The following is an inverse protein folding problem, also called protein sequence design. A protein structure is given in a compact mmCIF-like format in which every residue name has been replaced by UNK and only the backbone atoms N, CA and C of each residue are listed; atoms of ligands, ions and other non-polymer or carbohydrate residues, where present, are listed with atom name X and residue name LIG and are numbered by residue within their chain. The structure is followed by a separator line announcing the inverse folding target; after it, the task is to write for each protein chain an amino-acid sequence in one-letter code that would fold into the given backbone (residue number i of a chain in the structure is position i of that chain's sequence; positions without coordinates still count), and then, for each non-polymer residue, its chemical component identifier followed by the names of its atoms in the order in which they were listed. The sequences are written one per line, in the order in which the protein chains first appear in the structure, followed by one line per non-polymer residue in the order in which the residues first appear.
data_IF_385207556712
#
_entry.id   IF_385207556712
#
_cell.length_a   1.000
_cell.length_b   1.000
_cell.length_c   1.000
_cell.angle_alpha   90.00
_cell.angle_beta   90.00
_cell.angle_gamma   90.00
#
_symmetry.space_group_name_H-M   'P 1'
#
loop_
_entity.id
_entity.type
_entity.pdbx_description
1 polymer ?
#
# COMPACT_ATOMS: atom_id res chain seq x y z
N UNK A 1 -5.80 -18.59 74.98
CA UNK A 1 -6.41 -17.60 73.88
C UNK A 1 -6.38 -18.24 73.05
N UNK A 2 -7.07 -18.83 72.33
CA UNK A 2 -6.98 -19.16 70.78
C UNK A 2 -7.62 -18.40 69.51
N UNK A 3 -6.55 -17.91 68.83
CA UNK A 3 -7.06 -17.54 67.68
C UNK A 3 -7.24 -17.99 66.42
N UNK A 4 -9.08 -17.30 66.38
CA UNK A 4 -9.69 -17.82 65.13
C UNK A 4 -9.37 -17.18 63.75
N UNK A 5 -8.66 -17.62 63.40
CA UNK A 5 -8.21 -16.71 61.33
C UNK A 5 -9.37 -17.12 60.61
N UNK A 6 -10.29 -16.24 60.34
CA UNK A 6 -11.46 -15.85 59.42
C UNK A 6 -10.26 -15.68 57.94
N UNK A 7 -10.62 -17.09 57.11
CA UNK A 7 -10.05 -16.83 55.63
C UNK A 7 -11.12 -16.15 55.16
N UNK A 8 -11.36 -14.54 54.92
CA UNK A 8 -12.08 -14.22 53.40
C UNK A 8 -11.47 -15.37 52.23
N UNK A 9 -12.64 -15.80 51.47
CA UNK A 9 -12.63 -16.36 50.11
C UNK A 9 -12.70 -15.11 49.11
N UNK A 10 -12.34 -14.55 48.52
CA UNK A 10 -12.55 -13.89 47.66
C UNK A 10 -12.35 -14.45 45.83
N UNK A 11 -13.40 -14.38 45.81
CA UNK A 11 -14.25 -14.73 44.81
C UNK A 11 -13.65 -13.98 43.43
N UNK A 12 -12.73 -14.36 42.60
CA UNK A 12 -12.48 -13.88 41.56
C UNK A 12 -13.87 -13.82 40.11
N UNK A 13 -14.33 -12.96 39.79
CA UNK A 13 -15.24 -13.12 38.68
C UNK A 13 -14.19 -12.69 38.02
N UNK A 14 -14.39 -13.96 36.93
CA UNK A 14 -13.75 -13.86 35.52
C UNK A 14 -14.66 -13.61 35.06
N UNK A 15 -14.51 -12.16 34.13
CA UNK A 15 -14.88 -11.49 33.23
C UNK A 15 -14.48 -12.07 31.94
N UNK A 16 -15.47 -12.96 31.37
CA UNK A 16 -15.17 -13.57 29.90
C UNK A 16 -15.57 -12.50 28.89
N UNK A 17 -14.42 -11.35 28.78
CA UNK A 17 -14.24 -10.94 27.46
C UNK A 17 -14.64 -11.80 26.21
N UNK A 18 -15.86 -11.97 25.81
CA UNK A 18 -15.88 -12.58 24.35
C UNK A 18 -15.44 -12.04 23.13
N UNK A 19 -14.24 -12.35 22.82
CA UNK A 19 -13.47 -11.83 21.85
C UNK A 19 -14.48 -11.39 20.21
N UNK A 20 -14.36 -10.21 19.89
CA UNK A 20 -14.96 -9.60 19.05
C UNK A 20 -14.39 -10.73 17.79
N UNK A 21 -15.30 -11.52 17.14
CA UNK A 21 -15.25 -11.99 16.04
C UNK A 21 -15.49 -11.25 14.69
N UNK A 22 -14.51 -12.05 13.86
CA UNK A 22 -14.46 -11.14 12.23
C UNK A 22 -16.17 -11.07 11.92
N UNK A 23 -16.70 -11.83 11.66
CA UNK A 23 -18.22 -11.51 11.41
C UNK A 23 -18.93 -10.57 12.32
N UNK A 24 -18.56 -10.09 13.57
CA UNK A 24 -19.72 -9.37 14.35
C UNK A 24 -19.25 -7.89 13.45
N UNK A 25 -17.63 -7.37 13.19
CA UNK A 25 -17.56 -5.82 12.45
C UNK A 25 -17.42 -6.12 11.13
N UNK A 26 -17.12 -7.29 10.23
CA UNK A 26 -17.51 -6.70 9.17
C UNK A 26 -18.86 -7.22 8.32
N UNK A 27 -19.34 -6.04 8.74
CA UNK A 27 -20.49 -5.62 8.02
C UNK A 27 -20.93 -4.28 7.79
N UNK A 28 -21.28 -3.68 6.04
CA UNK A 28 -22.00 -2.76 5.47
C UNK A 28 -22.36 -2.09 6.78
N UNK A 29 -22.77 -1.79 7.41
CA UNK A 29 -23.40 -1.10 8.61
C UNK A 29 -22.50 -0.91 9.27
N UNK A 30 -21.49 -1.65 9.93
CA UNK A 30 -20.23 -1.30 11.02
C UNK A 30 -19.42 -0.40 9.89
N UNK A 31 -18.86 -0.85 8.94
CA UNK A 31 -18.25 0.08 7.92
C UNK A 31 -18.90 1.33 8.11
N UNK A 32 -19.89 1.55 7.47
CA UNK A 32 -20.59 2.89 7.32
C UNK A 32 -20.24 3.64 8.06
N UNK A 33 -20.27 3.22 9.65
CA UNK A 33 -21.00 3.76 10.85
C UNK A 33 -18.96 3.78 11.55
N UNK A 34 -18.24 3.48 10.94
CA UNK A 34 -16.57 3.53 11.38
C UNK A 34 -15.85 4.48 10.13
N UNK A 35 -16.95 5.25 8.74
CA UNK A 35 -16.36 6.00 8.06
C UNK A 35 -16.12 7.64 8.53
N UNK A 36 -15.13 8.08 8.44
CA UNK A 36 -15.08 9.62 8.75
C UNK A 36 -15.99 10.44 8.20
N UNK A 37 -16.19 11.64 8.71
CA UNK A 37 -17.57 12.44 8.35
C UNK A 37 -17.22 12.75 6.93
N UNK A 38 -17.93 13.63 6.27
CA UNK A 38 -17.19 14.26 4.76
C UNK A 38 -16.76 15.39 5.25
N UNK A 39 -17.30 16.64 6.68
CA UNK A 39 -16.56 17.59 6.73
C UNK A 39 -14.91 17.25 7.56
N UNK A 40 -14.70 16.22 7.60
CA UNK A 40 -13.47 15.57 8.48
C UNK A 40 -12.07 15.72 7.05
N UNK A 41 -12.16 15.80 5.90
CA UNK A 41 -11.24 15.46 4.86
C UNK A 41 -11.67 16.57 4.17
N UNK A 42 -10.94 18.02 4.06
CA UNK A 42 -11.37 18.95 2.92
C UNK A 42 -10.73 18.77 1.28
N UNK A 43 -12.27 18.70 0.78
CA UNK A 43 -12.55 18.60 -0.54
C UNK A 43 -12.65 17.16 -0.69
N UNK A 44 -12.99 16.29 -0.09
CA UNK A 44 -14.03 14.95 -0.43
C UNK A 44 -14.68 14.84 0.21
N UNK A 45 -15.57 14.09 -0.42
CA UNK A 45 -17.30 13.44 0.14
C UNK A 45 -16.78 11.80 -0.02
N UNK A 46 -17.05 11.13 0.90
CA UNK A 46 -17.22 9.61 1.12
C UNK A 46 -18.73 9.50 0.58
N UNK A 47 -18.52 8.44 0.01
CA UNK A 47 -19.93 7.59 -1.13
C UNK A 47 -20.51 6.53 -0.22
N UNK A 48 -20.84 6.40 1.38
CA UNK A 48 -21.53 5.51 2.10
C UNK A 48 -22.12 4.45 1.64
N UNK A 49 -23.00 4.99 0.68
CA UNK A 49 -23.50 4.26 -0.60
C UNK A 49 -22.95 3.14 -1.02
N UNK A 50 -21.84 3.21 -1.47
CA UNK A 50 -20.69 2.25 -2.37
C UNK A 50 -19.92 1.55 -1.43
N UNK A 51 -20.77 1.33 -0.09
CA UNK A 51 -19.54 0.60 1.03
C UNK A 51 -20.33 -1.10 0.72
N UNK A 52 -18.90 -1.69 0.32
CA UNK A 52 -18.98 -3.29 0.36
C UNK A 52 -18.57 -3.90 1.43
N UNK A 53 -18.71 -5.05 2.29
CA UNK A 53 -17.88 -5.42 3.32
C UNK A 53 -18.18 -7.17 3.27
N UNK A 54 -17.57 -7.65 3.17
CA UNK A 54 -17.12 -9.38 3.24
C UNK A 54 -16.20 -10.03 3.61
N UNK A 55 -16.02 -11.00 4.92
CA UNK A 55 -15.30 -12.05 5.56
C UNK A 55 -14.61 -12.89 4.28
N UNK A 56 -13.50 -12.94 4.76
CA UNK A 56 -12.27 -13.63 3.59
C UNK A 56 -11.99 -14.32 5.11
N UNK A 57 -11.86 -15.81 4.93
CA UNK A 57 -10.73 -16.77 5.66
C UNK A 57 -10.36 -17.29 4.96
N UNK A 58 -9.08 -18.32 5.46
CA UNK A 58 -8.06 -18.73 5.37
C UNK A 58 -7.40 -18.29 3.56
N UNK A 59 -7.17 -16.78 3.66
CA UNK A 59 -6.66 -16.04 2.68
C UNK A 59 -5.40 -16.86 2.43
N UNK A 60 -4.53 -16.96 1.20
CA UNK A 60 -3.04 -16.99 1.36
C UNK A 60 -3.20 -16.22 0.22
N UNK A 61 -1.77 -15.16 1.37
CA UNK A 61 -1.56 -13.55 0.16
C UNK A 61 -0.38 -13.94 -0.97
N UNK A 62 -0.86 -13.83 -1.96
CA UNK A 62 0.04 -13.46 -3.26
C UNK A 62 1.48 -13.37 -2.47
N UNK A 63 2.45 -13.64 -2.96
CA UNK A 63 4.30 -13.36 -3.14
C UNK A 63 4.07 -12.25 -3.67
N UNK A 64 4.80 -11.08 -2.71
CA UNK A 64 4.60 -9.92 -3.52
C UNK A 64 5.45 -9.99 -3.99
N UNK A 65 5.95 -9.03 -4.86
CA UNK A 65 6.99 -8.40 -5.96
C UNK A 65 8.01 -9.08 -6.44
N UNK A 66 8.67 -9.99 -5.67
CA UNK A 66 9.99 -11.14 -5.94
C UNK A 66 9.49 -12.54 -5.95
N UNK A 67 8.28 -13.13 -6.56
CA UNK A 67 8.49 -14.17 -7.38
C UNK A 67 8.50 -15.53 -6.01
N UNK A 68 8.58 -14.93 -5.07
CA UNK A 68 8.77 -16.30 -4.09
C UNK A 68 8.30 -17.32 -4.46
N UNK A 69 8.39 -18.31 -4.36
CA UNK A 69 7.34 -19.78 -4.80
C UNK A 69 6.65 -20.10 -3.21
N UNK A 70 5.30 -20.02 -3.60
CA UNK A 70 4.10 -20.74 -2.65
C UNK A 70 5.12 -21.60 -2.04
N UNK A 71 5.11 -21.48 -0.37
CA UNK A 71 5.99 -22.44 0.41
C UNK A 71 4.08 -23.49 0.67
N UNK A 72 4.60 -24.69 0.81
CA UNK A 72 3.39 -25.25 0.93
C UNK A 72 2.91 -25.05 2.70
N UNK A 73 3.11 -24.35 3.54
CA UNK A 73 3.19 -24.15 5.05
C UNK A 73 3.10 -22.58 5.06
N UNK A 74 2.37 -21.65 3.73
CA UNK A 74 2.17 -20.47 3.74
C UNK A 74 1.23 -20.11 4.12
N UNK A 75 1.29 -19.28 5.43
CA UNK A 75 0.38 -18.45 6.52
C UNK A 75 -0.74 -18.07 5.87
N UNK A 76 -1.91 -18.51 6.25
CA UNK A 76 -3.46 -17.95 6.05
C UNK A 76 -4.06 -16.89 7.16
N UNK A 77 -4.17 -16.01 6.53
CA UNK A 77 -4.67 -14.95 7.24
C UNK A 77 -6.73 -14.85 6.95
N UNK A 78 -7.14 -14.21 7.86
CA UNK A 78 -8.77 -13.50 8.00
C UNK A 78 -8.67 -12.51 8.15
N UNK A 79 -9.61 -11.56 7.26
CA UNK A 79 -9.82 -10.10 7.09
C UNK A 79 -11.17 -10.13 6.60
N UNK A 80 -11.64 -8.39 6.42
CA UNK A 80 -12.67 -7.89 6.00
C UNK A 80 -12.32 -6.78 4.87
N UNK A 81 -12.47 -8.22 4.03
CA UNK A 81 -12.31 -7.11 2.34
C UNK A 81 -13.29 -5.91 2.13
N UNK A 82 -13.13 -4.67 2.14
CA UNK A 82 -13.73 -3.56 2.25
C UNK A 82 -13.72 -3.13 0.70
N UNK A 83 -14.65 -2.52 0.30
CA UNK A 83 -14.53 -1.59 -0.55
C UNK A 83 -15.23 -0.18 -0.09
N UNK A 84 -14.68 0.81 -0.53
CA UNK A 84 -16.08 2.37 -0.63
C UNK A 84 -15.44 3.59 -1.69
N UNK A 85 -16.13 4.31 -2.24
CA UNK A 85 -15.95 5.26 -3.12
C UNK A 85 -15.71 6.46 -2.52
N UNK A 86 -15.05 7.33 -2.85
CA UNK A 86 -15.32 9.03 -2.54
C UNK A 86 -15.11 9.86 -4.14
N UNK A 87 -15.61 11.32 -3.85
CA UNK A 87 -15.93 12.31 -5.39
C UNK A 87 -15.09 13.39 -4.34
N UNK A 88 -14.27 14.02 -5.46
CA UNK A 88 -13.86 15.32 -5.16
C UNK A 88 -14.93 16.55 -5.52
N UNK A 89 -15.15 17.68 -4.21
CA UNK A 89 -15.80 18.67 -4.24
C UNK A 89 -16.04 19.29 -5.92
N UNK A 90 -17.06 18.94 -6.38
CA UNK A 90 -17.12 19.96 -7.94
C UNK A 90 -16.59 19.38 -9.02
N UNK A 91 -15.75 17.77 -8.72
CA UNK A 91 -15.78 17.32 -10.01
C UNK A 91 -16.26 16.00 -10.49
N UNK A 92 -17.35 15.31 -9.78
CA UNK A 92 -18.22 14.15 -10.65
C UNK A 92 -17.08 13.31 -10.46
N UNK A 93 -16.23 13.21 -10.17
CA UNK A 93 -15.04 11.88 -10.02
C UNK A 93 -15.86 10.86 -9.10
N UNK A 94 -15.44 9.79 -9.37
CA UNK A 94 -15.79 8.76 -8.33
C UNK A 94 -14.42 7.43 -8.15
N UNK A 95 -13.85 7.62 -6.90
CA UNK A 95 -12.54 7.06 -6.47
C UNK A 95 -12.54 6.01 -5.99
N UNK A 96 -12.61 4.75 -6.24
CA UNK A 96 -12.76 3.32 -5.57
C UNK A 96 -11.56 3.63 -4.79
N UNK A 97 -12.08 2.61 -3.52
CA UNK A 97 -11.24 2.68 -2.49
C UNK A 97 -10.99 0.92 -2.03
N UNK A 98 -10.11 0.35 -1.68
CA UNK A 98 -9.99 -1.01 -1.26
C UNK A 98 -9.67 -1.19 0.14
N UNK A 99 -10.15 -2.01 1.18
CA UNK A 99 -9.10 -2.13 2.78
C UNK A 99 -9.57 -3.73 2.80
N UNK A 100 -8.43 -4.11 3.47
CA UNK A 100 -8.05 -5.52 3.94
C UNK A 100 -7.93 -4.61 5.76
N UNK A 101 -9.23 -5.38 6.48
CA UNK A 101 -8.84 -5.42 7.79
C UNK A 101 -8.81 -6.62 8.64
N UNK A 102 -7.68 -6.92 8.84
CA UNK A 102 -7.06 -8.42 9.90
C UNK A 102 -7.94 -8.17 10.96
N UNK A 103 -8.70 -9.83 11.11
CA UNK A 103 -8.94 -10.08 12.47
C UNK A 103 -9.44 -9.06 13.30
N UNK A 104 -9.85 -8.66 14.63
CA UNK A 104 -9.50 -7.82 15.48
C UNK A 104 -8.07 -8.65 16.38
N UNK A 105 -8.43 -9.72 16.51
CA UNK A 105 -7.46 -10.80 17.49
C UNK A 105 -5.92 -10.76 17.01
N UNK A 106 -6.18 -10.06 15.91
CA UNK A 106 -4.55 -9.94 15.00
C UNK A 106 -4.24 -8.92 14.74
N UNK A 107 -4.87 -7.87 14.84
CA UNK A 107 -4.52 -6.27 15.05
C UNK A 107 -3.42 -5.76 15.78
N UNK A 108 -2.65 -5.20 14.84
CA UNK A 108 -1.73 -4.84 15.90
C UNK A 108 -1.05 -2.93 15.91
N UNK A 109 -2.61 -2.54 15.47
CA UNK A 109 -2.75 -0.71 16.02
C UNK A 109 -1.68 -0.20 14.53
N UNK A 110 -1.72 -1.32 13.49
CA UNK A 110 -1.00 -0.22 12.31
C UNK A 110 -2.09 -0.11 11.22
N UNK A 111 -2.09 0.91 10.17
CA UNK A 111 -2.05 1.05 9.46
C UNK A 111 -1.44 1.05 7.87
N UNK A 112 -1.50 0.31 6.94
CA UNK A 112 -0.32 -0.39 5.65
C UNK A 112 -0.86 0.09 4.82
N UNK A 113 -0.02 0.49 4.12
CA UNK A 113 0.20 1.04 1.89
C UNK A 113 1.35 0.47 1.40
N UNK A 114 1.05 0.06 0.04
CA UNK A 114 2.00 -0.59 -0.58
C UNK A 114 2.02 -0.07 -1.44
N UNK A 115 3.65 0.09 -2.31
CA UNK A 115 3.93 0.89 -3.23
C UNK A 115 3.63 0.42 -4.25
N UNK A 116 3.35 0.51 -5.55
CA UNK A 116 3.18 0.67 -7.24
C UNK A 116 4.31 -0.35 -7.48
N UNK A 117 4.00 -0.51 -9.34
CA UNK A 117 5.67 -0.47 -9.86
C UNK A 117 5.34 -0.11 -11.10
N UNK A 118 6.36 0.25 -12.04
CA UNK A 118 6.05 0.53 -12.78
C UNK A 118 5.47 2.27 -13.33
N UNK A 119 4.50 1.99 -14.30
CA UNK A 119 2.97 3.18 -14.06
C UNK A 119 1.67 2.84 -13.67
N UNK A 120 2.37 2.28 -12.18
CA UNK A 120 0.87 1.73 -11.46
C UNK A 120 0.42 1.85 -10.60
N UNK A 121 -0.32 2.30 -9.76
CA UNK A 121 -0.28 2.42 -8.07
C UNK A 121 -0.39 0.55 -7.93
N UNK A 122 -0.25 0.38 -6.21
CA UNK A 122 -0.86 -0.95 -5.90
C UNK A 122 -2.28 -1.40 -6.09
N UNK A 123 -2.47 -2.44 -6.62
CA UNK A 123 -3.64 -3.04 -6.39
C UNK A 123 -4.08 -3.94 -5.34
N UNK A 124 -3.24 -3.97 -4.77
CA UNK A 124 -3.00 -4.99 -3.39
C UNK A 124 -3.36 -4.32 -1.95
N UNK A 125 -4.46 -4.77 -1.43
CA UNK A 125 -4.89 -3.97 -0.15
C UNK A 125 -4.24 -4.82 1.01
N UNK A 126 -3.49 -6.24 0.61
CA UNK A 126 -3.59 -6.79 1.82
C UNK A 126 -2.41 -7.39 2.14
N UNK A 127 -1.26 -6.83 1.62
CA UNK A 127 0.36 -6.71 1.94
C UNK A 127 0.26 -6.68 3.39
N UNK A 128 -0.43 -5.50 4.25
CA UNK A 128 -0.29 -5.46 5.77
C UNK A 128 -0.53 -6.17 6.55
N UNK A 129 -1.38 -7.08 5.85
CA UNK A 129 -1.70 -8.09 7.02
C UNK A 129 -0.71 -9.72 7.46
N UNK A 130 0.44 -9.51 6.98
CA UNK A 130 1.38 -10.14 7.26
C UNK A 130 2.02 -9.30 8.25
N UNK A 131 1.76 -8.11 8.55
CA UNK A 131 2.29 -7.63 9.77
C UNK A 131 1.43 -6.79 10.49
N UNK A 132 -0.24 -7.82 10.87
CA UNK A 132 -0.95 -7.21 11.25
C UNK A 132 -1.71 -5.93 11.56
N UNK A 133 -1.53 -5.25 10.48
CA UNK A 133 -1.57 -4.11 9.97
C UNK A 133 -3.02 -3.97 9.12
N UNK A 134 -3.95 -2.82 9.08
CA UNK A 134 -4.80 -2.82 8.50
C UNK A 134 -4.45 -2.30 6.92
N UNK A 135 -4.69 -2.33 5.37
CA UNK A 135 -4.11 -1.75 4.45
C UNK A 135 -5.04 -1.42 3.43
N UNK A 136 -4.63 -0.47 2.82
CA UNK A 136 -5.61 -0.21 1.59
C UNK A 136 -4.87 0.22 0.20
N UNK A 137 -6.03 0.38 -0.37
CA UNK A 137 -5.18 0.58 -2.23
C UNK A 137 -6.51 0.92 -3.17
N UNK A 138 -5.80 2.10 -3.56
CA UNK A 138 -6.74 2.63 -4.65
C UNK A 138 -6.53 3.18 -6.27
N UNK A 139 -7.21 2.94 -7.12
CA UNK A 139 -7.38 2.88 -8.19
C UNK A 139 -7.63 4.19 -9.32
N UNK A 140 -7.44 5.45 -8.04
CA UNK A 140 -6.77 6.96 -8.67
C UNK A 140 -8.24 7.27 -8.85
N UNK A 141 -9.27 6.35 -9.21
CA UNK A 141 -10.38 7.00 -10.13
C UNK A 141 -10.17 6.81 -12.05
N UNK A 142 -9.38 6.14 -12.12
CA UNK A 142 -9.06 5.73 -13.66
C UNK A 142 -8.27 4.38 -13.81
N UNK A 143 -8.52 3.61 -13.46
CA UNK A 143 -7.68 2.57 -12.63
C UNK A 143 -6.40 2.51 -12.99
N UNK A 144 -5.68 3.11 -12.34
CA UNK A 144 -4.20 3.39 -11.90
C UNK A 144 -3.12 2.19 -11.59
N UNK A 145 -4.43 1.04 -11.26
CA UNK A 145 -3.63 -0.45 -11.21
C UNK A 145 -3.38 -0.89 -12.78
N UNK A 146 -3.54 -0.19 -13.70
CA UNK A 146 -3.02 -1.09 -15.22
C UNK A 146 -1.59 0.06 -15.41
N UNK A 147 -1.01 -0.49 -16.31
CA UNK A 147 0.38 0.68 -17.06
C UNK A 147 0.25 1.53 -18.18
N UNK A 148 -1.39 1.13 -18.63
CA UNK A 148 -2.07 2.07 -19.50
C UNK A 148 -2.40 3.87 -19.25
N UNK A 149 -0.97 4.36 -18.48
CA UNK A 149 -0.97 5.02 -17.90
C UNK A 149 -1.12 6.55 -19.10
N UNK A 150 -0.51 6.21 -20.53
CA UNK A 150 -0.50 7.42 -21.28
C UNK A 150 -1.90 7.62 -21.68
N UNK A 151 -3.18 7.01 -21.86
CA UNK A 151 -4.51 7.13 -21.96
C UNK A 151 -4.98 7.68 -21.16
N UNK A 152 -4.66 7.80 -19.66
CA UNK A 152 -5.25 8.95 -19.00
C UNK A 152 -5.00 10.11 -18.60
N UNK A 153 -3.54 9.98 -18.52
CA UNK A 153 -2.65 11.54 -18.60
C UNK A 153 -2.84 12.62 -19.63
N UNK A 154 -3.62 12.50 -20.62
CA UNK A 154 -3.64 12.95 -21.76
C UNK A 154 -5.16 12.85 -22.16
N UNK A 155 -5.84 14.26 -22.04
CA UNK A 155 -7.24 14.39 -23.14
C UNK A 155 -7.02 13.99 -24.53
N UNK A 156 -7.86 13.75 -25.38
CA UNK A 156 -7.99 13.10 -26.84
C UNK A 156 -7.55 14.41 -27.71
N UNK A 157 -7.18 15.70 -27.10
CA UNK A 157 -7.01 16.75 -27.52
C UNK A 157 -5.36 17.40 -27.45
N UNK A 158 -4.78 16.37 -26.83
CA UNK A 158 -3.26 16.84 -27.09
C UNK A 158 -3.00 17.76 -25.52
N UNK A 159 -4.22 17.67 -24.75
CA UNK A 159 -3.91 18.74 -23.34
C UNK A 159 -3.41 17.81 -22.42
N UNK A 160 -2.56 18.03 -21.02
CA UNK A 160 -2.47 16.84 -19.97
C UNK A 160 -4.07 17.21 -19.01
N UNK A 161 -3.88 15.89 -18.06
CA UNK A 161 -5.00 15.73 -17.72
C UNK A 161 -4.29 15.83 -16.40
N UNK A 162 -4.20 16.80 -15.97
CA UNK A 162 -3.48 17.36 -14.59
C UNK A 162 -4.24 16.50 -13.52
N UNK A 163 -5.55 16.31 -13.24
CA UNK A 163 -6.04 15.61 -11.70
C UNK A 163 -5.60 14.41 -11.84
N UNK A 164 -5.05 13.41 -13.40
CA UNK A 164 -5.11 12.14 -13.22
C UNK A 164 -3.46 12.47 -13.23
N UNK A 165 -2.52 13.41 -13.44
CA UNK A 165 -1.38 13.53 -13.48
C UNK A 165 -0.94 13.30 -11.86
N UNK A 166 -2.22 14.25 -10.99
CA UNK A 166 -1.57 14.60 -9.95
C UNK A 166 -2.04 13.37 -8.79
N UNK A 167 -2.69 12.83 -9.20
CA UNK A 167 -3.41 11.70 -8.46
C UNK A 167 -2.64 10.43 -8.87
N UNK A 168 -2.12 9.85 -9.31
CA UNK A 168 -0.76 8.68 -9.89
C UNK A 168 0.30 9.83 -8.99
N UNK A 169 1.05 11.11 -9.26
CA UNK A 169 2.14 11.33 -8.79
C UNK A 169 1.67 11.74 -6.92
N UNK A 170 1.00 10.97 -6.38
CA UNK A 170 0.77 11.97 -4.99
C UNK A 170 -0.27 11.97 -4.38
N UNK A 171 -1.26 12.22 -4.81
CA UNK A 171 -3.06 12.58 -4.35
C UNK A 171 -3.38 11.80 -3.95
N UNK A 172 -3.41 11.10 -4.29
CA UNK A 172 -4.23 9.32 -4.17
C UNK A 172 -3.78 8.41 -3.57
N UNK A 173 -2.56 8.67 -2.91
CA UNK A 173 -1.89 7.97 -1.86
C UNK A 173 -2.21 8.40 -0.53
N UNK A 174 -2.03 9.83 -0.63
CA UNK A 174 -2.80 10.98 0.75
C UNK A 174 -3.92 10.85 0.97
N UNK A 175 -4.91 10.61 -0.21
CA UNK A 175 -6.30 10.76 0.24
C UNK A 175 -6.61 9.50 0.78
N UNK A 176 -5.81 7.99 0.39
CA UNK A 176 -6.11 6.70 0.80
C UNK A 176 -5.82 7.01 1.94
N UNK A 177 -4.23 7.37 2.58
CA UNK A 177 -3.80 7.40 4.34
C UNK A 177 -5.01 8.33 5.14
N UNK A 178 -5.32 9.22 4.65
CA UNK A 178 -6.28 10.86 4.93
C UNK A 178 -7.38 10.10 5.42
N UNK A 179 -7.98 8.63 4.62
CA UNK A 179 -9.66 8.04 4.83
C UNK A 179 -9.03 6.95 5.66
N UNK A 180 -8.05 6.47 5.16
CA UNK A 180 -7.99 4.47 6.01
C UNK A 180 -7.50 4.71 7.14
N UNK A 181 -6.56 5.83 7.28
CA UNK A 181 -5.85 5.72 8.91
C UNK A 181 -7.65 6.09 9.98
N UNK A 182 -7.92 7.18 9.84
CA UNK A 182 -9.31 7.36 10.83
C UNK A 182 -10.32 6.01 10.62
N UNK A 183 -10.45 6.07 9.51
CA UNK A 183 -11.36 4.19 9.04
C UNK A 183 -10.92 3.22 10.31
N UNK A 184 -9.42 2.91 10.02
CA UNK A 184 -8.52 1.79 10.69
C UNK A 184 -9.61 1.92 12.09
N UNK A 185 -9.19 3.28 12.94
CA UNK A 185 -9.23 3.45 14.03
C UNK A 185 -10.67 3.02 14.79
N UNK A 186 -11.63 3.72 13.66
CA UNK A 186 -13.19 3.88 14.22
C UNK A 186 -13.76 2.08 13.83
N UNK A 187 -13.09 1.15 12.74
CA UNK A 187 -13.33 -0.15 12.62
C UNK A 187 -13.03 -1.10 13.80
N UNK A 188 -12.19 -0.29 14.63
CA UNK A 188 -11.81 -1.17 15.54
C UNK A 188 -11.78 -0.68 17.02
N UNK A 189 -12.91 0.33 16.52
CA UNK A 189 -13.17 1.05 18.36
C UNK A 189 -12.09 1.26 18.78
N UNK A 190 -11.12 1.97 18.74
CA UNK A 190 -9.95 2.21 19.21
C UNK A 190 -9.40 3.82 19.08
N UNK A 191 -10.70 4.79 19.12
CA UNK A 191 -10.50 6.06 19.28
C UNK A 191 -9.76 7.18 19.59
N UNK A 192 -9.07 6.47 20.81
CA UNK A 192 -7.75 6.86 22.07
C UNK A 192 -6.46 6.33 21.53
N UNK A 193 -6.11 5.25 21.09
CA UNK A 193 -4.75 4.61 20.62
C UNK A 193 -4.60 5.06 18.96
N UNK A 194 -3.39 4.69 19.35
CA UNK A 194 -2.41 5.95 18.26
C UNK A 194 -2.76 4.43 16.52
N UNK A 195 -2.80 4.83 15.65
CA UNK A 195 -2.54 3.90 14.81
C UNK A 195 -1.46 4.58 14.15
N UNK A 196 -0.36 3.39 13.42
CA UNK A 196 0.98 3.84 13.31
C UNK A 196 0.77 3.72 11.84
N UNK A 197 1.46 4.58 10.72
CA UNK A 197 1.28 4.26 9.36
C UNK A 197 2.47 4.08 8.87
N UNK A 198 2.36 2.87 8.18
CA UNK A 198 4.03 2.85 7.21
C UNK A 198 3.62 2.60 5.61
N UNK A 199 4.49 2.38 5.17
CA UNK A 199 4.03 2.93 3.76
C UNK A 199 5.63 2.02 3.13
N UNK A 200 5.27 1.05 2.26
CA UNK A 200 6.98 0.26 1.91
C UNK A 200 6.67 0.21 0.21
N UNK A 201 7.55 0.25 -0.58
CA UNK A 201 7.57 0.51 -2.07
C UNK A 201 9.01 0.31 -2.59
N UNK A 202 8.96 -0.23 -3.23
CA UNK A 202 10.03 -0.39 -4.32
C UNK A 202 10.16 0.12 -5.69
N UNK A 203 11.20 1.12 -6.77
CA UNK A 203 11.29 1.64 -7.80
C UNK A 203 10.05 2.50 -8.03
N UNK A 204 9.19 2.63 -8.56
CA UNK A 204 7.88 3.83 -8.92
C UNK A 204 7.15 3.83 -7.26
N UNK A 205 7.18 2.72 -6.69
CA UNK A 205 6.56 2.44 -5.56
C UNK A 205 7.50 3.03 -4.15
N UNK A 206 8.42 3.01 -4.28
CA UNK A 206 9.97 3.71 -4.05
C UNK A 206 9.48 5.41 -3.93
N UNK A 207 9.53 6.20 -5.64
CA UNK A 207 9.14 7.24 -5.96
C UNK A 207 7.65 7.71 -4.86
N UNK A 208 6.74 7.03 -5.12
CA UNK A 208 5.61 6.78 -4.31
C UNK A 208 5.97 7.19 -2.44
N UNK A 209 6.63 6.09 -2.05
CA UNK A 209 6.80 7.01 -0.84
C UNK A 209 7.84 7.82 -0.65
N UNK A 210 8.69 8.46 -1.61
CA UNK A 210 9.28 9.70 -1.60
C UNK A 210 8.35 10.46 -1.16
N UNK A 211 7.48 10.70 -2.24
CA UNK A 211 6.20 11.87 -2.70
C UNK A 211 5.20 12.06 -1.30
N UNK A 212 4.96 10.96 -0.52
CA UNK A 212 4.34 10.82 0.62
C UNK A 212 5.13 11.78 1.43
N UNK A 213 6.03 11.42 1.85
CA UNK A 213 7.17 11.79 3.44
C UNK A 213 7.37 13.63 2.67
N UNK A 214 7.66 13.62 1.57
CA UNK A 214 7.61 15.09 1.48
C UNK A 214 7.07 16.16 1.41
N UNK A 215 5.38 15.56 1.21
CA UNK A 215 4.14 16.02 1.50
C UNK A 215 3.23 16.15 2.64
N UNK A 216 3.61 14.98 3.03
CA UNK A 216 2.61 14.46 4.65
C UNK A 216 3.19 13.75 5.06
N UNK A 217 4.71 13.78 5.43
CA UNK A 217 5.13 13.12 6.83
C UNK A 217 4.95 13.06 7.75
N UNK A 218 4.23 13.89 8.38
CA UNK A 218 3.60 13.64 9.62
C UNK A 218 2.49 12.52 9.85
N UNK A 219 2.07 12.02 8.41
CA UNK A 219 0.76 10.93 8.17
C UNK A 219 1.77 9.97 8.58
N UNK A 220 3.00 9.43 8.54
CA UNK A 220 3.60 8.47 8.68
C UNK A 220 4.71 8.10 9.38
N UNK A 221 4.66 6.92 10.28
CA UNK A 221 5.10 6.44 11.55
C UNK A 221 6.99 5.92 10.38
N UNK A 222 6.90 5.74 9.48
CA UNK A 222 7.90 4.80 8.62
C UNK A 222 7.73 4.58 7.64
N UNK A 223 7.92 4.62 6.45
CA UNK A 223 8.27 4.79 5.24
C UNK A 223 9.75 3.96 4.61
N UNK A 224 9.44 2.91 3.71
CA UNK A 224 10.58 1.98 3.38
C UNK A 224 10.41 2.50 1.98
N UNK A 225 11.44 3.00 0.85
CA UNK A 225 11.42 3.73 -0.29
C UNK A 225 12.86 3.14 -0.92
N UNK A 226 12.46 1.56 -1.35
CA UNK A 226 13.68 1.06 -2.13
C UNK A 226 13.71 1.31 -3.39
N UNK A 227 14.54 1.88 -4.17
CA UNK A 227 15.39 1.75 -4.99
C UNK A 227 14.37 2.97 -6.03
N UNK A 228 14.51 4.08 -5.42
CA UNK A 228 12.98 5.34 -5.82
C UNK A 228 13.35 5.71 -6.90
N UNK A 229 12.57 5.65 -7.88
CA UNK A 229 11.89 6.06 -9.22
C UNK A 229 12.12 7.82 -9.13
N UNK A 230 12.67 8.95 -7.72
CA UNK A 230 12.04 9.83 -7.68
C UNK A 230 12.54 11.27 -8.35
N UNK A 231 13.57 10.95 -9.60
CA UNK A 231 13.92 11.80 -10.84
C UNK A 231 13.06 11.43 -12.16
N UNK A 232 11.55 10.85 -11.99
CA UNK A 232 11.16 10.15 -13.19
C UNK A 232 11.08 10.59 -13.87
N UNK A 233 10.90 12.28 -14.26
CA UNK A 233 11.17 12.94 -15.81
C UNK A 233 12.08 12.24 -16.29
N UNK A 234 13.13 12.56 -15.84
CA UNK A 234 15.10 12.37 -16.29
C UNK A 234 14.91 11.01 -16.50
N UNK A 235 14.83 9.80 -15.76
CA UNK A 235 14.98 8.46 -15.78
C UNK A 235 14.27 7.94 -16.66
N UNK A 236 13.04 8.58 -17.07
CA UNK A 236 12.15 7.88 -18.81
C UNK A 236 13.18 8.49 -19.94
N UNK A 237 13.76 9.75 -19.89
CA UNK A 237 14.26 9.98 -21.11
C UNK A 237 15.23 9.13 -21.06
N UNK A 238 16.61 8.61 -19.90
CA UNK A 238 17.55 8.13 -19.93
C UNK A 238 17.49 6.39 -20.47
N UNK A 239 16.16 5.93 -20.19
CA UNK A 239 15.86 4.88 -20.50
C UNK A 239 15.83 4.82 -22.24
N UNK A 240 15.22 5.76 -22.90
CA UNK A 240 15.20 5.90 -24.05
C UNK A 240 16.44 6.31 -24.51
N UNK A 241 17.25 6.87 -24.09
CA UNK A 241 18.37 7.42 -24.87
C UNK A 241 19.50 5.93 -25.84
N UNK A 242 19.80 5.14 -24.54
CA UNK A 242 20.52 4.02 -25.64
C UNK A 242 20.20 3.40 -26.88
N UNK A 243 18.51 3.37 -26.59
CA UNK A 243 17.90 2.91 -28.48
C UNK A 243 17.65 3.76 -29.54
N UNK A 244 17.77 5.48 -28.71
CA UNK A 244 18.19 6.48 -29.29
C UNK A 244 19.38 6.40 -30.27
N UNK A 245 20.56 5.87 -29.26
CA UNK A 245 21.65 6.03 -29.73
C UNK A 245 22.27 4.87 -30.70
N UNK A 246 21.64 3.67 -31.02
CA UNK A 246 21.46 2.48 -31.52
C UNK A 246 21.08 2.97 -32.69
N UNK A 247 19.44 3.45 -32.88
CA UNK A 247 19.19 4.43 -33.78
C UNK A 247 19.87 5.54 -34.93
N UNK A 248 20.36 5.90 -34.13
CA UNK A 248 20.79 7.23 -34.29
C UNK A 248 22.50 6.68 -35.46
N UNK A 249 22.60 5.74 -34.77
CA UNK A 249 24.38 5.34 -35.72
C UNK A 249 23.96 4.14 -36.44
N UNK A 250 22.59 3.64 -36.53
CA UNK A 250 22.16 2.32 -37.37
C UNK A 250 23.16 1.03 -36.52
N UNK A 251 23.44 1.06 -35.62
CA UNK A 251 24.40 0.05 -35.10
C UNK A 251 23.56 -0.43 -33.80
N UNK A 252 23.12 -1.78 -33.90
CA UNK A 252 22.48 -2.53 -32.83
C UNK A 252 23.76 -3.76 -32.23
N UNK A 253 24.43 -3.37 -30.99
CA UNK A 253 25.32 -4.37 -30.53
C UNK A 253 24.53 -5.89 -30.63
N UNK A 254 25.38 -7.32 -30.70
CA UNK A 254 24.71 -8.13 -30.74
C UNK A 254 24.75 -8.68 -29.22
N UNK A 255 24.27 -9.38 -28.70
CA UNK A 255 24.06 -9.82 -27.35
C UNK A 255 25.35 -10.49 -27.25
N UNK A 256 26.31 -11.16 -27.53
CA UNK A 256 27.34 -11.61 -27.32
C UNK A 256 28.30 -10.72 -27.14
N UNK A 257 28.41 -9.72 -27.75
CA UNK A 257 29.34 -8.42 -27.72
C UNK A 257 28.93 -7.70 -26.10
N UNK A 258 27.11 -7.39 -25.94
CA UNK A 258 27.13 -7.31 -24.34
C UNK A 258 27.73 -8.28 -23.61
N UNK A 259 27.61 -9.42 -23.88
CA UNK A 259 28.10 -10.39 -22.74
C UNK A 259 29.24 -10.48 -22.35
N UNK A 260 30.47 -10.60 -23.64
CA UNK A 260 31.70 -9.78 -23.43
C UNK A 260 31.81 -8.36 -22.57
N UNK A 261 31.21 -7.37 -22.73
CA UNK A 261 30.95 -5.96 -22.01
C UNK A 261 31.52 -6.78 -20.47
N UNK A 262 30.19 -7.40 -20.02
CA UNK A 262 29.94 -7.82 -18.58
C UNK A 262 31.12 -8.43 -18.27
N UNK A 263 31.36 -9.77 -18.90
CA UNK A 263 32.19 -10.43 -18.28
C UNK A 263 33.37 -9.91 -18.06
N UNK A 264 34.37 -8.94 -19.27
CA UNK A 264 35.22 -8.13 -18.91
C UNK A 264 35.18 -7.44 -17.72
N UNK A 265 34.30 -6.93 -17.81
CA UNK A 265 33.86 -5.61 -16.16
C UNK A 265 34.40 -6.33 -15.49
N UNK A 266 33.56 -7.54 -15.04
CA UNK A 266 33.53 -8.11 -13.80
C UNK A 266 34.96 -8.52 -13.58
N UNK A 267 35.53 -9.25 -14.67
CA UNK A 267 37.12 -9.71 -14.80
C UNK A 267 37.91 -8.22 -14.16
N UNK A 268 37.51 -7.30 -14.72
CA UNK A 268 39.01 -6.40 -14.07
C UNK A 268 38.30 -5.17 -12.75
N UNK A 269 37.14 -5.78 -12.52
CA UNK A 269 36.66 -5.00 -11.48
C UNK A 269 36.22 -5.73 -10.12
N UNK A 270 36.45 -7.01 -9.85
CA UNK A 270 36.04 -7.95 -8.74
C UNK A 270 37.55 -7.97 -8.01
N UNK A 271 38.58 -7.83 -8.37
CA UNK A 271 39.45 -8.17 -7.72
C UNK A 271 40.03 -6.36 -6.86
N UNK A 272 39.15 -5.48 -7.50
CA UNK A 272 39.91 -4.35 -6.50
C UNK A 272 38.99 -4.19 -5.35
N UNK A 273 38.14 -4.58 -4.79
CA UNK A 273 37.77 -5.04 -2.86
C UNK A 273 38.51 -5.98 -2.49
N UNK A 274 39.64 -6.54 -3.30
CA UNK A 274 40.23 -7.40 -2.55
C UNK A 274 39.99 -9.35 -2.26
N UNK A 275 38.73 -9.00 -3.06
CA UNK A 275 38.28 -10.66 -2.93
C UNK A 275 38.30 -10.66 -4.52
N UNK A 276 38.27 -12.16 -5.06
CA UNK A 276 37.79 -12.48 -6.67
C UNK A 276 36.53 -13.71 -6.26
N UNK A 277 35.63 -12.77 -6.54
CA UNK A 277 34.12 -13.98 -5.81
C UNK A 277 33.57 -13.94 -7.58
N UNK A 278 33.48 -13.21 -8.53
CA UNK A 278 33.03 -13.43 -9.74
C UNK A 278 32.09 -12.04 -10.10
N UNK A 279 31.76 -11.39 -8.84
CA UNK A 279 30.68 -9.97 -8.74
C UNK A 279 31.42 -8.88 -8.83
#
# INVERSE_FOLDING_TARGET
MRYCSRATAAAAIAVTTNAVSLTDVCTVSDVQAALPTNDTILGLNLLPETVTASAVYNASLGSGMMGATKSANAATYNYCNVTVSYTHTGKGDVIPLKFAFPEPSTFENRFYLSGGGGFSLSSDATGGLTYGAASGATSAGYDAFNNSYDEVVLYGNGTINWDATYAFAYTALGELTKIGKPLTQAFYGNSTNKVYTYFEGCSDGGREGMSQVQRWGDEYDGVVAGAPAFRFAQQQVHHVYPATIEAVMDYYPEPCALQKIVNTTIAACDPLDGRTDGE
#
